data_IF_068125391731
#
_entry.id   IF_068125391731
#
_cell.length_a   1.000
_cell.length_b   1.000
_cell.length_c   1.000
_cell.angle_alpha   90.00
_cell.angle_beta   90.00
_cell.angle_gamma   90.00
#
_symmetry.space_group_name_H-M   'P 1'
#
loop_
_entity.id
_entity.type
_entity.pdbx_description
1 polymer ?
#
# COMPACT_ATOMS: atom_id res chain seq x y z
N UNK A 1 12.22 0.30 29.21
CA UNK A 1 12.43 1.29 28.78
C UNK A 1 11.21 1.82 28.25
N UNK A 2 10.83 2.99 29.11
CA UNK A 2 9.91 3.67 29.13
C UNK A 2 9.88 4.64 27.61
N UNK A 3 8.23 5.11 27.52
CA UNK A 3 8.07 5.54 26.03
C UNK A 3 8.81 6.99 26.27
N UNK A 4 8.92 7.56 26.93
CA UNK A 4 10.20 8.72 26.96
C UNK A 4 11.09 8.06 26.66
N UNK A 5 11.98 7.15 27.15
CA UNK A 5 13.27 6.44 26.33
C UNK A 5 13.15 6.51 24.86
N UNK A 6 12.22 5.87 24.61
CA UNK A 6 12.00 5.93 23.39
C UNK A 6 11.76 6.83 22.26
N UNK A 7 11.20 7.78 22.98
CA UNK A 7 11.16 9.26 22.39
C UNK A 7 12.48 9.93 22.01
N UNK A 8 13.27 9.82 23.21
CA UNK A 8 14.58 10.35 23.10
C UNK A 8 15.46 9.86 22.32
N UNK A 9 15.58 8.20 22.41
CA UNK A 9 16.20 7.43 21.10
C UNK A 9 16.18 7.80 19.86
N UNK A 10 14.69 8.44 19.42
CA UNK A 10 14.53 8.64 18.08
C UNK A 10 14.92 9.95 17.42
N UNK A 11 15.62 10.51 18.60
CA UNK A 11 16.27 12.37 18.60
C UNK A 11 17.72 12.29 18.41
N UNK A 12 18.12 11.30 18.81
CA UNK A 12 19.63 10.93 19.02
C UNK A 12 20.34 10.88 16.63
N UNK A 13 21.49 11.63 16.76
CA UNK A 13 21.93 11.14 15.34
C UNK A 13 23.13 10.59 15.67
N UNK A 14 23.86 10.94 16.25
CA UNK A 14 25.06 9.86 16.74
C UNK A 14 25.77 9.13 17.22
N UNK A 15 26.46 7.82 16.98
CA UNK A 15 26.74 6.71 17.95
C UNK A 15 27.23 7.13 19.18
N UNK A 16 28.16 8.20 19.65
CA UNK A 16 28.49 8.84 20.57
C UNK A 16 27.23 9.18 21.45
N UNK A 17 26.34 9.86 20.97
CA UNK A 17 25.23 10.26 21.47
C UNK A 17 23.99 8.91 22.27
N UNK A 18 24.55 8.17 21.22
CA UNK A 18 23.47 6.88 21.96
C UNK A 18 24.25 5.96 22.71
N UNK A 19 26.01 5.85 22.36
CA UNK A 19 26.16 5.41 23.78
C UNK A 19 26.87 6.01 25.00
N UNK A 20 26.55 7.11 25.11
CA UNK A 20 25.87 7.84 26.43
C UNK A 20 25.01 8.03 26.81
N UNK A 21 23.70 7.72 26.20
CA UNK A 21 22.43 7.59 26.84
C UNK A 21 22.08 6.07 27.10
N UNK A 22 23.04 5.17 26.87
CA UNK A 22 22.44 3.73 27.33
C UNK A 22 24.09 3.40 28.48
N UNK A 23 24.83 4.44 28.64
CA UNK A 23 25.91 4.43 29.16
C UNK A 23 26.80 2.57 28.88
N UNK A 24 26.97 3.17 27.81
CA UNK A 24 27.79 2.04 27.00
C UNK A 24 28.99 2.63 26.34
N UNK A 25 29.95 1.94 26.99
CA UNK A 25 31.75 2.19 26.72
C UNK A 25 31.74 2.06 25.15
N UNK A 26 32.38 3.22 24.46
CA UNK A 26 32.15 2.41 22.41
C UNK A 26 34.01 1.86 22.88
N UNK A 27 34.11 1.27 21.73
CA UNK A 27 36.10 0.20 21.83
C UNK A 27 36.65 1.76 21.33
N UNK A 28 37.71 1.45 21.43
CA UNK A 28 38.90 2.86 21.27
C UNK A 28 38.81 2.43 19.37
N UNK A 29 39.33 3.18 19.22
CA UNK A 29 39.18 3.14 17.56
C UNK A 29 40.51 3.00 17.63
N UNK A 30 40.95 1.60 16.72
CA UNK A 30 42.06 0.72 16.31
C UNK A 30 43.06 2.17 15.47
N UNK A 31 43.86 2.88 15.99
CA UNK A 31 44.80 3.51 14.49
C UNK A 31 45.39 2.45 13.61
N UNK A 32 45.08 2.92 12.31
CA UNK A 32 45.64 1.80 11.76
C UNK A 32 47.18 1.23 11.31
N UNK A 33 47.82 1.62 12.22
CA UNK A 33 49.01 1.00 12.23
C UNK A 33 49.41 -0.29 12.95
N UNK A 34 48.51 -1.19 13.46
CA UNK A 34 48.54 -2.02 13.57
C UNK A 34 48.19 -3.48 12.96
N UNK A 35 47.59 -2.75 11.89
CA UNK A 35 47.37 -4.20 10.70
C UNK A 35 48.07 -5.25 10.01
N UNK A 36 48.25 -5.79 10.21
CA UNK A 36 49.41 -7.09 10.00
C UNK A 36 49.30 -7.09 8.14
N UNK A 37 50.39 -6.79 7.33
CA UNK A 37 50.44 -6.79 5.95
C UNK A 37 50.55 -7.98 5.55
N UNK A 38 49.52 -9.10 5.22
CA UNK A 38 49.43 -10.13 5.04
C UNK A 38 48.24 -10.73 4.29
N UNK A 39 47.34 -9.24 3.89
CA UNK A 39 46.30 -9.44 3.04
C UNK A 39 46.90 -8.88 1.44
N UNK A 40 47.06 -10.34 0.51
CA UNK A 40 47.28 -10.07 -1.13
C UNK A 40 47.21 -9.02 -1.48
N UNK A 41 47.82 -8.40 -2.08
CA UNK A 41 47.90 -7.25 -2.96
C UNK A 41 47.10 -7.48 -4.27
N UNK A 42 46.19 -7.47 -5.06
CA UNK A 42 46.10 -7.45 -5.96
C UNK A 42 46.07 -6.28 -6.60
N UNK A 43 47.35 -6.09 -7.09
CA UNK A 43 47.46 -5.03 -8.16
C UNK A 43 46.67 -4.80 -9.50
N UNK A 44 45.73 -3.76 -9.51
CA UNK A 44 45.06 -3.52 -10.99
C UNK A 44 46.02 -2.61 -11.63
N UNK A 45 46.17 -3.02 -12.60
CA UNK A 45 47.73 -2.41 -13.22
C UNK A 45 47.30 -1.18 -14.35
N UNK A 46 46.14 -0.26 -13.56
CA UNK A 46 46.15 0.94 -13.98
C UNK A 46 46.39 2.31 -12.85
N UNK A 47 47.41 2.48 -13.18
CA UNK A 47 47.81 3.79 -12.42
C UNK A 47 46.93 4.98 -11.77
N UNK A 48 46.95 5.04 -10.96
CA UNK A 48 46.63 6.31 -9.96
C UNK A 48 47.42 6.19 -8.72
N UNK A 49 48.29 7.23 -8.51
CA UNK A 49 48.64 7.01 -7.09
C UNK A 49 47.81 8.18 -6.13
N UNK A 50 47.06 7.51 -5.34
CA UNK A 50 46.28 8.74 -4.71
C UNK A 50 45.89 7.87 -3.78
N UNK A 51 46.46 7.34 -2.70
CA UNK A 51 46.23 6.67 -1.52
C UNK A 51 46.26 7.95 -0.51
N UNK A 52 44.37 8.29 -1.24
CA UNK A 52 44.05 9.14 -0.07
C UNK A 52 43.24 7.90 1.06
N UNK A 53 43.77 7.85 2.01
CA UNK A 53 43.91 6.49 2.90
C UNK A 53 42.17 7.66 3.59
N UNK A 54 40.40 6.87 2.84
CA UNK A 54 39.39 7.41 3.19
C UNK A 54 39.63 7.46 5.07
N UNK A 55 39.57 8.50 5.87
CA UNK A 55 39.02 8.31 6.95
C UNK A 55 37.27 7.70 7.29
N UNK A 56 37.65 6.63 8.01
CA UNK A 56 36.56 5.53 8.39
C UNK A 56 35.83 6.51 9.41
N UNK A 57 34.61 7.41 8.87
CA UNK A 57 33.75 8.34 9.33
C UNK A 57 32.33 7.08 10.04
N UNK A 58 32.37 7.90 11.42
CA UNK A 58 31.28 7.45 12.25
C UNK A 58 29.91 7.42 11.22
N UNK A 59 28.71 6.57 11.60
CA UNK A 59 27.66 6.20 10.83
C UNK A 59 27.08 7.58 11.33
N UNK A 60 26.33 8.48 10.85
CA UNK A 60 24.89 8.95 11.08
C UNK A 60 23.89 8.82 11.43
N UNK A 61 22.52 8.14 12.51
CA UNK A 61 21.36 7.76 12.01
C UNK A 61 20.30 8.49 10.95
N UNK A 62 19.64 7.94 9.77
CA UNK A 62 19.02 8.72 9.02
C UNK A 62 17.28 9.15 10.10
N UNK A 63 17.68 10.14 11.24
CA UNK A 63 16.23 10.44 12.09
C UNK A 63 15.04 10.38 11.04
N UNK A 64 13.80 10.34 11.59
CA UNK A 64 12.36 10.75 10.44
C UNK A 64 12.29 11.72 10.57
N UNK A 65 12.41 12.14 8.99
CA UNK A 65 12.11 13.88 8.67
C UNK A 65 11.53 13.54 7.26
N UNK A 66 11.42 14.56 6.76
CA UNK A 66 10.73 14.70 5.53
C UNK A 66 11.93 15.43 4.56
N UNK A 67 11.99 14.09 3.31
CA UNK A 67 12.87 13.92 2.78
C UNK A 67 12.13 13.82 1.17
N UNK A 68 13.36 15.23 0.34
CA UNK A 68 13.01 14.74 -1.08
C UNK A 68 12.97 13.15 -1.79
N UNK A 69 11.83 12.55 -2.37
CA UNK A 69 11.49 11.46 -2.89
C UNK A 69 10.75 11.38 -3.66
N UNK A 70 11.21 10.46 -5.04
CA UNK A 70 10.46 10.65 -6.04
C UNK A 70 9.15 9.78 -5.67
N UNK A 71 7.90 10.82 -6.69
CA UNK A 71 7.08 10.57 -5.94
C UNK A 71 6.49 9.99 -7.84
N UNK A 72 5.40 8.66 -8.16
CA UNK A 72 5.22 8.64 -9.99
C UNK A 72 3.51 9.33 -9.66
N UNK A 73 3.10 10.37 -10.63
CA UNK A 73 1.91 11.07 -10.57
C UNK A 73 1.05 9.81 -10.88
N UNK A 74 -0.49 9.57 -10.34
CA UNK A 74 -1.46 9.62 -10.53
C UNK A 74 -2.21 10.01 -11.80
N UNK A 75 -1.84 9.32 -13.23
CA UNK A 75 -2.16 9.70 -14.50
C UNK A 75 -2.51 8.59 -14.81
N UNK A 76 -3.71 9.17 -16.04
CA UNK A 76 -4.41 8.03 -16.83
C UNK A 76 -3.56 7.16 -17.35
N UNK A 77 -4.08 5.93 -17.22
CA UNK A 77 -3.17 4.43 -17.58
C UNK A 77 -3.86 3.99 -18.83
N UNK A 78 -4.01 5.35 -19.92
CA UNK A 78 -4.39 5.14 -21.35
C UNK A 78 -3.47 4.88 -22.65
N UNK A 79 -3.31 4.01 -23.44
CA UNK A 79 -2.05 4.33 -24.03
C UNK A 79 -2.00 5.90 -25.13
N UNK A 80 -2.97 6.42 -25.19
CA UNK A 80 -2.93 7.78 -25.67
C UNK A 80 -3.96 8.19 -24.62
N UNK A 81 -3.55 9.91 -24.30
CA UNK A 81 -2.63 10.40 -24.76
C UNK A 81 -1.35 10.01 -23.70
N UNK A 82 0.20 10.72 -24.27
CA UNK A 82 1.39 10.38 -22.90
C UNK A 82 1.36 11.98 -21.95
N UNK A 83 2.24 11.39 -20.90
CA UNK A 83 2.21 12.88 -20.12
C UNK A 83 3.72 12.25 -19.87
N UNK A 84 3.76 14.09 -19.13
CA UNK A 84 5.33 14.30 -18.92
C UNK A 84 5.17 15.44 -18.05
N UNK A 85 6.08 15.30 -16.55
CA UNK A 85 6.74 14.13 -16.34
C UNK A 85 5.61 13.02 -15.78
N UNK A 86 6.02 11.76 -15.94
CA UNK A 86 5.29 10.61 -14.84
C UNK A 86 5.67 10.40 -13.58
N UNK A 87 7.23 11.39 -12.74
CA UNK A 87 7.12 11.30 -11.25
C UNK A 87 7.88 12.60 -11.14
N UNK A 88 7.65 13.16 -10.00
CA UNK A 88 8.71 13.96 -9.09
C UNK A 88 9.34 14.16 -8.34
N UNK A 89 10.09 14.55 -7.86
CA UNK A 89 10.81 15.43 -6.59
C UNK A 89 9.41 15.52 -5.65
N UNK A 90 9.23 15.26 -4.52
CA UNK A 90 8.27 15.85 -3.45
C UNK A 90 8.57 15.27 -1.88
N UNK A 91 8.56 16.24 -0.73
CA UNK A 91 8.64 15.96 0.40
C UNK A 91 7.72 14.82 0.85
N UNK A 92 8.85 13.52 1.10
CA UNK A 92 7.87 12.26 1.85
C UNK A 92 8.68 12.25 3.07
N UNK A 93 7.92 11.62 3.96
CA UNK A 93 8.71 10.98 5.27
C UNK A 93 9.68 9.89 5.00
N UNK A 94 10.69 10.16 5.07
CA UNK A 94 11.84 8.64 4.85
C UNK A 94 12.63 9.06 6.55
N UNK A 95 13.65 8.19 6.83
CA UNK A 95 13.88 7.92 7.54
C UNK A 95 13.72 6.64 8.48
N UNK A 96 14.89 6.59 9.79
CA UNK A 96 14.66 5.68 10.30
C UNK A 96 14.05 5.69 11.75
N UNK A 97 13.57 5.03 12.55
CA UNK A 97 12.65 4.99 13.81
C UNK A 97 13.01 3.13 14.31
N UNK A 98 13.49 3.78 15.99
CA UNK A 98 14.09 3.02 16.52
C UNK A 98 12.70 2.25 17.21
N UNK A 99 13.42 0.82 17.14
CA UNK A 99 12.57 -0.36 17.42
C UNK A 99 11.43 -0.82 15.77
N UNK A 100 11.12 -2.22 16.30
CA UNK A 100 9.84 -3.05 15.38
C UNK A 100 8.87 -2.95 14.81
N UNK A 101 8.19 -1.65 16.15
CA UNK A 101 6.90 -1.46 16.48
C UNK A 101 6.61 -0.13 15.70
N UNK A 102 7.68 0.71 14.99
CA UNK A 102 7.49 2.19 14.55
C UNK A 102 8.22 1.96 13.12
N UNK A 103 7.14 3.27 12.66
CA UNK A 103 7.77 3.59 11.57
C UNK A 103 7.58 5.07 11.34
N UNK A 104 8.60 5.41 10.26
CA UNK A 104 8.39 7.15 9.83
C UNK A 104 6.83 7.24 9.16
N UNK A 105 6.20 8.17 9.54
CA UNK A 105 4.98 8.89 9.24
C UNK A 105 4.70 10.12 8.98
N UNK A 106 3.99 10.29 8.05
CA UNK A 106 3.56 12.03 7.98
C UNK A 106 2.61 12.35 9.14
N UNK A 107 2.74 13.17 10.02
CA UNK A 107 1.91 14.08 11.11
C UNK A 107 1.41 15.10 10.35
N UNK A 108 2.22 15.66 9.47
CA UNK A 108 0.81 16.72 8.60
C UNK A 108 1.40 16.74 7.38
N UNK A 109 0.40 16.86 6.30
CA UNK A 109 -0.10 16.82 4.91
C UNK A 109 -0.46 17.71 4.10
N UNK A 110 0.22 18.45 3.01
CA UNK A 110 -0.09 19.22 2.31
C UNK A 110 -0.55 18.52 0.59
N UNK A 111 -1.69 19.19 0.24
CA UNK A 111 -1.94 18.92 -1.54
C UNK A 111 -1.76 19.87 -1.97
N UNK A 112 -0.46 19.61 -3.17
CA UNK A 112 0.31 20.22 -3.88
C UNK A 112 -0.09 20.05 -5.45
N UNK A 113 -0.44 21.17 -6.21
CA UNK A 113 -1.29 21.11 -7.11
C UNK A 113 0.02 20.84 -8.58
N UNK A 114 -0.12 20.02 -9.30
CA UNK A 114 1.13 20.04 -10.14
C UNK A 114 0.38 20.60 -11.53
N UNK A 115 0.93 20.98 -12.45
CA UNK A 115 0.62 20.72 -14.14
C UNK A 115 1.68 19.51 -15.15
N UNK A 116 1.18 18.71 -15.28
CA UNK A 116 2.29 17.55 -16.38
C UNK A 116 1.50 18.19 -17.57
N UNK A 117 2.52 18.25 -18.65
CA UNK A 117 2.27 17.94 -20.27
C UNK A 117 1.40 16.86 -20.48
N UNK A 118 0.26 17.29 -21.15
CA UNK A 118 -0.53 16.07 -22.28
C UNK A 118 -0.19 16.41 -23.72
N UNK A 119 0.18 15.44 -24.16
CA UNK A 119 0.20 15.15 -25.68
C UNK A 119 -0.14 13.60 -26.54
N UNK A 120 0.11 13.59 -27.20
CA UNK A 120 -0.31 12.59 -28.28
C UNK A 120 1.02 12.38 -29.27
N UNK A 121 1.14 11.31 -29.48
CA UNK A 121 2.89 11.00 -30.44
C UNK A 121 2.84 11.72 -32.31
N UNK A 122 1.93 12.20 -32.42
CA UNK A 122 1.57 12.59 -33.64
C UNK A 122 2.21 14.16 -33.74
N UNK A 123 2.28 14.30 -32.40
CA UNK A 123 2.60 16.04 -32.00
C UNK A 123 4.32 15.50 -32.44
N UNK A 124 4.97 14.62 -32.05
CA UNK A 124 5.99 14.25 -31.93
C UNK A 124 7.17 13.77 -33.39
N UNK A 125 6.12 13.20 -34.32
CA UNK A 125 6.51 13.46 -35.66
C UNK A 125 6.45 14.38 -36.50
N UNK A 126 6.18 15.93 -36.49
CA UNK A 126 6.43 16.67 -36.79
C UNK A 126 7.94 17.64 -36.58
N UNK A 127 9.15 17.06 -37.19
CA UNK A 127 10.25 16.86 -37.41
C UNK A 127 10.62 18.19 -38.29
N UNK A 128 11.02 19.16 -37.84
CA UNK A 128 10.99 20.77 -38.74
C UNK A 128 11.89 20.20 -39.68
N UNK A 129 11.36 20.38 -40.77
CA UNK A 129 11.41 20.17 -42.40
C UNK A 129 12.39 21.70 -42.36
N UNK A 130 13.37 22.15 -41.90
CA UNK A 130 13.88 22.96 -41.95
C UNK A 130 14.82 23.30 -43.65
N UNK A 131 13.68 22.93 -45.02
CA UNK A 131 14.28 23.02 -45.99
C UNK A 131 14.91 24.40 -46.02
N UNK A 132 16.11 25.05 -45.90
CA UNK A 132 16.58 26.19 -46.54
C UNK A 132 16.15 26.15 -48.38
N UNK A 133 14.86 27.19 -48.86
CA UNK A 133 14.22 27.12 -49.67
C UNK A 133 15.93 28.67 -50.80
N UNK A 134 16.86 27.85 -51.46
CA UNK A 134 17.08 28.36 -52.65
C UNK A 134 16.54 28.96 -54.01
N UNK A 135 16.28 29.65 -54.48
CA UNK A 135 15.43 29.62 -55.40
C UNK A 135 16.12 29.62 -56.35
N UNK A 136 15.83 28.04 -57.08
CA UNK A 136 16.65 27.85 -58.74
C UNK A 136 15.64 27.83 -59.64
N UNK A 137 15.81 28.39 -60.45
CA UNK A 137 14.67 28.63 -61.59
C UNK A 137 15.42 27.37 -62.68
N UNK A 138 13.71 26.77 -62.80
CA UNK A 138 13.46 25.84 -64.05
C UNK A 138 12.02 25.73 -64.42
N UNK A 139 11.86 25.68 -65.84
CA UNK A 139 10.70 25.76 -66.98
C UNK A 139 9.38 24.84 -66.43
N UNK A 140 8.55 25.24 -66.56
CA UNK A 140 7.06 24.17 -67.75
C UNK A 140 7.48 22.98 -67.24
N UNK A 141 6.04 22.83 -66.84
CA UNK A 141 4.63 22.21 -67.54
C UNK A 141 3.41 21.99 -66.61
N UNK A 142 1.92 22.75 -67.03
CA UNK A 142 0.67 22.76 -66.61
C UNK A 142 0.60 21.03 -67.05
N UNK A 143 0.31 20.18 -65.87
CA UNK A 143 -0.91 19.32 -65.87
C UNK A 143 -1.55 18.80 -64.70
N UNK A 144 -3.31 18.82 -64.62
CA UNK A 144 -3.67 18.42 -63.34
C UNK A 144 -3.89 18.66 -62.29
N UNK A 145 -5.01 19.94 -62.50
CA UNK A 145 -5.72 20.10 -60.83
C UNK A 145 -6.89 19.14 -60.69
N UNK A 146 -5.87 18.40 -59.79
CA UNK A 146 -6.86 17.85 -58.95
C UNK A 146 -6.75 18.53 -57.47
N UNK A 147 -7.35 19.81 -57.19
CA UNK A 147 -7.17 19.75 -55.62
C UNK A 147 -7.75 19.11 -54.71
N UNK A 148 -6.67 17.77 -54.65
CA UNK A 148 -7.15 17.32 -53.06
C UNK A 148 -6.90 17.86 -52.26
N UNK A 149 -7.80 18.70 -51.08
CA UNK A 149 -8.08 18.92 -50.29
C UNK A 149 -7.09 18.22 -49.45
N UNK A 150 -5.98 18.20 -48.66
CA UNK A 150 -5.36 17.38 -47.73
C UNK A 150 -5.96 18.11 -46.32
N UNK A 151 -7.12 17.07 -46.53
CA UNK A 151 -7.24 16.77 -44.94
C UNK A 151 -6.12 17.45 -43.62
N UNK A 152 -6.31 18.81 -43.59
CA UNK A 152 -5.42 18.99 -42.34
C UNK A 152 -6.03 18.41 -41.44
N UNK A 153 -4.69 17.05 -40.90
CA UNK A 153 -4.97 16.49 -39.45
C UNK A 153 -4.51 17.15 -38.46
N UNK A 154 -6.02 17.52 -37.76
CA UNK A 154 -6.16 17.87 -36.34
C UNK A 154 -4.81 17.71 -35.88
N UNK A 155 -3.94 18.90 -35.76
CA UNK A 155 -3.02 18.42 -35.01
C UNK A 155 -3.21 18.49 -33.38
N UNK A 156 -3.48 17.55 -32.49
CA UNK A 156 -3.87 17.46 -31.37
C UNK A 156 -2.64 18.77 -30.70
N UNK A 157 -3.55 19.57 -30.28
CA UNK A 157 -2.45 20.95 -29.73
C UNK A 157 -2.27 20.06 -27.80
N UNK A 158 -0.76 20.23 -27.86
CA UNK A 158 -0.66 20.04 -26.12
C UNK A 158 -1.56 20.43 -25.34
N UNK A 159 -1.32 20.00 -24.12
CA UNK A 159 -1.87 20.82 -23.42
C UNK A 159 -1.50 20.36 -22.04
N UNK A 160 -2.39 21.19 -20.23
CA UNK A 160 -1.77 21.00 -19.14
C UNK A 160 -2.70 20.18 -18.84
N UNK A 161 -2.42 18.83 -18.07
CA UNK A 161 -2.83 17.86 -17.06
C UNK A 161 -3.06 18.54 -15.82
N UNK A 162 -3.46 18.87 -14.95
CA UNK A 162 -3.21 18.98 -13.03
C UNK A 162 -3.60 17.96 -12.28
N UNK A 163 -2.87 17.64 -11.36
CA UNK A 163 -2.54 16.07 -10.52
C UNK A 163 -2.22 17.00 -10.01
N UNK A 164 -2.43 16.12 -8.53
CA UNK A 164 -2.67 16.45 -6.88
C UNK A 164 -1.66 15.45 -6.44
N UNK A 165 -0.49 16.22 -5.29
CA UNK A 165 0.20 14.94 -4.99
C UNK A 165 0.02 15.44 -3.53
N UNK A 166 0.52 15.13 -2.59
CA UNK A 166 0.40 14.78 -1.22
C UNK A 166 1.95 15.29 -0.66
N UNK A 167 1.79 15.96 0.13
CA UNK A 167 3.24 16.44 0.73
C UNK A 167 3.41 16.84 2.21
N UNK A 168 4.24 15.60 2.00
CA UNK A 168 4.58 15.60 4.01
C UNK A 168 6.00 16.78 4.46
N UNK A 169 4.94 17.50 5.31
CA UNK A 169 5.13 19.24 6.09
C UNK A 169 5.78 18.73 7.48
N UNK A 170 5.75 17.70 7.99
CA UNK A 170 6.10 17.12 9.36
C UNK A 170 5.84 15.61 9.30
N UNK A 171 6.99 14.86 10.07
CA UNK A 171 6.85 13.54 10.13
C UNK A 171 7.56 13.03 11.28
N UNK A 172 7.04 12.12 12.33
CA UNK A 172 7.37 11.27 13.28
C UNK A 172 6.78 10.26 13.23
N UNK A 173 7.47 9.03 14.15
CA UNK A 173 7.47 8.31 14.61
C UNK A 173 6.24 7.72 15.20
N UNK A 174 5.72 7.06 14.36
CA UNK A 174 4.42 6.24 14.68
C UNK A 174 4.23 4.76 14.72
N UNK A 175 3.33 4.50 14.92
CA UNK A 175 3.08 2.53 14.84
C UNK A 175 2.92 2.63 13.78
N UNK A 176 3.35 1.24 13.35
CA UNK A 176 3.17 0.67 11.49
C UNK A 176 1.92 0.37 11.15
N UNK A 177 1.26 -0.66 12.81
CA UNK A 177 -0.39 -0.30 12.46
C UNK A 177 -0.91 0.32 12.83
N UNK A 178 -2.19 0.75 12.30
CA UNK A 178 -2.38 2.35 13.26
C UNK A 178 -4.60 1.79 13.36
N UNK A 179 -5.21 2.46 14.30
CA UNK A 179 -6.59 2.23 14.69
C UNK A 179 -6.85 1.63 13.50
N UNK A 180 -7.17 2.03 12.29
CA UNK A 180 -7.93 1.97 11.41
C UNK A 180 -8.00 0.39 10.29
N UNK A 181 -6.54 -0.08 10.90
CA UNK A 181 -5.81 -1.23 10.39
C UNK A 181 -6.49 -2.50 11.61
N UNK A 182 -7.40 -2.39 12.52
CA UNK A 182 -8.14 -2.89 13.12
C UNK A 182 -9.21 -3.51 13.06
N UNK A 183 -9.86 -4.59 13.32
CA UNK A 183 -11.20 -4.92 13.10
C UNK A 183 -11.75 -4.42 14.66
N UNK A 184 -12.16 -3.00 14.60
CA UNK A 184 -13.36 -1.98 15.72
C UNK A 184 -14.61 -2.96 16.46
N UNK A 185 -14.87 -4.21 15.65
CA UNK A 185 -15.88 -4.85 16.56
C UNK A 185 -15.30 -6.29 17.48
N UNK A 186 -14.25 -6.56 17.13
CA UNK A 186 -13.85 -7.29 18.12
C UNK A 186 -12.34 -6.89 18.51
N UNK A 187 -11.69 -5.63 18.29
CA UNK A 187 -10.33 -5.47 18.54
C UNK A 187 -10.15 -4.28 19.03
N UNK A 188 -9.63 -4.12 20.19
CA UNK A 188 -9.19 -2.23 20.60
C UNK A 188 -8.28 -2.25 19.91
N UNK A 189 -7.44 -0.69 19.51
CA UNK A 189 -6.29 -0.63 19.40
C UNK A 189 -5.81 -0.16 20.32
N UNK A 190 -3.91 -0.44 20.89
CA UNK A 190 -3.87 0.19 21.97
C UNK A 190 -2.73 0.64 21.25
N UNK A 191 -2.78 1.79 21.72
CA UNK A 191 -1.42 3.36 21.11
C UNK A 191 -0.28 2.97 21.70
N UNK A 192 0.17 2.77 22.73
CA UNK A 192 1.13 2.13 23.88
C UNK A 192 1.86 0.77 23.55
N UNK A 193 0.97 -0.17 22.77
CA UNK A 193 1.84 -1.31 22.47
C UNK A 193 1.80 -1.83 20.66
N UNK A 194 1.15 -0.24 20.02
CA UNK A 194 1.45 -0.58 18.56
C UNK A 194 0.28 -1.49 18.17
N UNK A 195 -0.65 -2.12 18.77
CA UNK A 195 -1.13 -3.32 18.55
C UNK A 195 -2.71 -3.38 18.71
N UNK A 196 -3.25 -3.82 17.68
CA UNK A 196 -4.63 -4.35 17.65
C UNK A 196 -4.77 -5.50 18.92
N UNK A 197 -6.02 -5.11 20.14
CA UNK A 197 -5.56 -5.99 20.95
C UNK A 197 -7.05 -6.58 20.87
N UNK A 198 -7.30 -8.23 21.00
CA UNK A 198 -8.43 -8.72 21.13
C UNK A 198 -9.08 -8.20 22.44
N UNK A 199 -11.14 -7.87 22.36
CA UNK A 199 -11.18 -7.77 23.62
C UNK A 199 -11.72 -8.69 24.82
N UNK A 200 -11.77 -9.76 23.83
CA UNK A 200 -12.06 -11.05 24.95
C UNK A 200 -10.91 -11.80 24.90
N UNK A 201 -10.57 -10.98 26.83
CA UNK A 201 -8.97 -11.47 26.73
C UNK A 201 -9.39 -12.50 28.34
N UNK A 202 -10.77 -12.53 28.01
CA UNK A 202 -10.81 -14.13 29.22
C UNK A 202 -10.44 -15.24 28.09
N UNK A 203 -11.05 -15.24 27.14
CA UNK A 203 -11.30 -16.48 25.94
C UNK A 203 -9.63 -16.85 25.50
N UNK A 204 -8.96 -16.04 25.53
CA UNK A 204 -7.89 -15.73 25.08
C UNK A 204 -7.22 -16.04 26.21
N UNK A 205 -7.19 -16.08 27.25
CA UNK A 205 -5.99 -16.73 28.90
C UNK A 205 -6.36 -17.97 28.75
N UNK A 206 -8.05 -18.41 28.41
CA UNK A 206 -8.14 -19.90 28.50
C UNK A 206 -7.45 -20.56 27.44
N UNK A 207 -7.50 -19.89 26.21
CA UNK A 207 -6.79 -20.30 24.78
C UNK A 207 -5.36 -20.96 24.93
N UNK A 208 -4.80 -19.72 25.62
CA UNK A 208 -3.25 -19.85 26.10
C UNK A 208 -2.58 -20.49 27.21
N UNK A 209 -3.92 -21.20 28.20
CA UNK A 209 -3.44 -22.14 29.26
C UNK A 209 -3.44 -23.80 28.12
N UNK A 210 -4.36 -23.68 27.71
CA UNK A 210 -4.60 -24.57 26.44
C UNK A 210 -3.50 -24.82 24.80
N UNK A 211 -2.22 -24.05 25.36
CA UNK A 211 -1.13 -23.77 24.38
C UNK A 211 -0.38 -25.48 23.75
N UNK A 212 -0.69 -26.50 24.42
CA UNK A 212 -0.16 -27.55 23.89
C UNK A 212 -1.23 -28.22 22.27
N UNK A 213 -2.39 -27.98 22.70
CA UNK A 213 -3.52 -28.23 21.33
C UNK A 213 -3.91 -27.41 20.97
N UNK A 214 -3.93 -26.31 21.19
CA UNK A 214 -4.50 -24.64 20.60
C UNK A 214 -4.08 -23.83 21.12
N UNK A 215 -4.24 -22.82 19.58
CA UNK A 215 -3.53 -21.61 19.30
C UNK A 215 -4.76 -20.32 19.26
N UNK A 216 -4.00 -19.26 19.40
CA UNK A 216 -5.21 -17.90 19.29
C UNK A 216 -4.10 -17.32 18.52
N UNK A 217 -5.40 -17.04 17.49
CA UNK A 217 -5.04 -15.90 16.41
C UNK A 217 -5.34 -14.39 16.73
N UNK A 218 -4.79 -13.85 16.19
CA UNK A 218 -5.02 -12.16 17.25
C UNK A 218 -5.71 -11.71 15.91
N UNK A 219 -5.59 -11.59 14.59
CA UNK A 219 -6.53 -11.12 13.89
C UNK A 219 -7.69 -11.32 14.01
N UNK A 220 -8.47 -12.22 14.06
CA UNK A 220 -9.23 -12.79 14.17
C UNK A 220 -9.83 -12.86 15.03
N UNK A 221 -9.15 -12.82 16.70
CA UNK A 221 -9.57 -12.97 17.55
C UNK A 221 -10.39 -14.22 18.60
N UNK A 222 -9.75 -15.57 18.10
CA UNK A 222 -10.70 -16.98 18.32
C UNK A 222 -9.46 -17.81 18.42
N UNK A 223 -10.08 -18.79 19.35
CA UNK A 223 -9.06 -19.95 19.45
C UNK A 223 -9.27 -20.79 18.38
N UNK A 224 -8.39 -21.43 17.94
CA UNK A 224 -8.28 -22.28 16.86
C UNK A 224 -7.67 -23.78 17.50
N UNK A 225 -7.91 -25.26 16.93
CA UNK A 225 -7.23 -26.17 17.42
C UNK A 225 -5.66 -26.15 16.23
N UNK A 226 -4.66 -26.59 17.04
CA UNK A 226 -3.92 -26.73 15.92
C UNK A 226 -3.24 -27.58 15.14
N UNK A 227 -4.16 -28.95 15.33
CA UNK A 227 -4.57 -30.09 13.98
C UNK A 227 -5.93 -30.38 14.52
N UNK A 228 -6.78 -30.07 13.30
CA UNK A 228 -8.20 -29.93 12.71
C UNK A 228 -7.82 -31.94 12.42
N UNK A 229 -9.46 -32.05 13.12
CA UNK A 229 -9.26 -33.72 12.68
C UNK A 229 -10.01 -33.76 11.55
N UNK A 230 -10.45 -34.32 10.70
CA UNK A 230 -11.63 -35.41 9.69
C UNK A 230 -12.28 -36.19 10.55
N UNK A 231 -13.09 -36.43 11.16
CA UNK A 231 -13.74 -37.26 12.39
C UNK A 231 -14.60 -38.58 11.08
N UNK A 232 -14.39 -39.71 11.44
CA UNK A 232 -14.78 -40.59 10.83
C UNK A 232 -16.49 -40.39 10.86
N UNK A 233 -17.97 -41.29 10.22
CA UNK A 233 -19.13 -41.75 10.14
C UNK A 233 -19.52 -41.26 11.82
N UNK A 234 -20.07 -40.37 12.45
CA UNK A 234 -20.92 -40.36 13.62
C UNK A 234 -19.80 -39.78 14.91
N UNK A 235 -19.23 -39.22 14.13
CA UNK A 235 -18.25 -39.00 15.26
C UNK A 235 -18.23 -37.00 14.64
N UNK A 236 -18.26 -36.02 15.60
CA UNK A 236 -18.08 -34.15 14.59
C UNK A 236 -17.05 -33.75 15.50
N UNK A 237 -15.93 -32.95 15.18
CA UNK A 237 -14.76 -32.59 15.81
C UNK A 237 -15.22 -31.88 16.81
N UNK A 238 -14.90 -31.42 17.76
CA UNK A 238 -15.27 -30.17 18.58
C UNK A 238 -14.19 -29.71 18.77
N UNK A 239 -14.75 -27.88 18.57
CA UNK A 239 -13.29 -27.04 18.41
C UNK A 239 -13.03 -26.81 20.10
N UNK A 240 -13.90 -26.89 21.05
CA UNK A 240 -13.91 -27.00 22.76
C UNK A 240 -12.83 -28.16 22.99
N UNK A 241 -12.85 -29.12 22.53
CA UNK A 241 -11.71 -30.58 22.96
C UNK A 241 -10.61 -30.47 22.04
N UNK A 242 -10.62 -30.08 21.00
CA UNK A 242 -9.74 -30.47 19.86
C UNK A 242 -9.51 -31.84 19.58
N UNK A 243 -11.02 -32.70 19.54
CA UNK A 243 -11.02 -34.28 19.31
C UNK A 243 -12.64 -34.39 18.42
N UNK A 244 -12.55 -35.90 17.71
CA UNK A 244 -13.46 -35.94 17.52
C UNK A 244 -14.49 -36.65 18.69
N UNK A 245 -15.64 -36.18 18.78
CA UNK A 245 -17.04 -36.64 19.84
C UNK A 245 -17.89 -36.86 19.02
N UNK A 246 -18.54 -38.17 19.87
CA UNK A 246 -19.63 -38.91 19.49
C UNK A 246 -21.05 -38.24 19.80
N UNK A 247 -21.62 -38.35 18.86
CA UNK A 247 -23.26 -37.79 18.67
C UNK A 247 -23.88 -38.30 19.85
N UNK A 248 -23.68 -38.53 21.03
CA UNK A 248 -24.65 -38.80 22.06
C UNK A 248 -26.05 -38.73 21.89
N UNK A 249 -26.61 -39.55 21.59
CA UNK A 249 -28.03 -39.81 21.34
C UNK A 249 -28.68 -39.91 22.80
N UNK A 250 -29.04 -39.61 23.37
CA UNK A 250 -30.01 -39.61 24.57
C UNK A 250 -31.06 -40.04 23.83
N UNK A 251 -31.12 -41.90 23.64
CA UNK A 251 -31.98 -42.53 23.84
C UNK A 251 -32.70 -42.39 25.27
N UNK A 252 -33.91 -41.90 25.52
CA UNK A 252 -34.28 -42.22 27.02
C UNK A 252 -35.21 -40.83 27.12
N UNK A 253 -35.67 -40.09 26.74
CA UNK A 253 -37.11 -39.51 27.08
C UNK A 253 -38.30 -39.84 25.63
N UNK A 254 -39.06 -40.15 25.81
CA UNK A 254 -40.51 -40.62 25.59
C UNK A 254 -41.25 -39.07 25.13
N UNK A 255 -40.77 -38.49 23.88
CA UNK A 255 -41.58 -37.42 23.90
C UNK A 255 -42.88 -37.57 23.09
N UNK A 256 -44.61 -37.31 23.69
CA UNK A 256 -45.37 -37.36 23.15
C UNK A 256 -45.19 -37.71 21.87
N UNK A 257 -46.27 -38.50 21.33
CA UNK A 257 -47.07 -39.21 19.94
C UNK A 257 -47.09 -37.66 18.95
N UNK A 258 -46.60 -37.65 17.93
CA UNK A 258 -47.35 -36.49 17.13
C UNK A 258 -48.81 -36.97 16.58
N UNK A 259 -49.53 -35.86 17.22
CA UNK A 259 -51.20 -35.73 17.18
C UNK A 259 -51.29 -34.53 17.97
N UNK A 260 -51.77 -33.36 16.97
CA UNK A 260 -52.30 -32.39 17.30
C UNK A 260 -51.41 -31.09 17.55
N UNK A 261 -51.39 -30.41 17.02
CA UNK A 261 -52.37 -28.78 16.64
C UNK A 261 -51.28 -28.05 15.06
N UNK A 262 -52.18 -27.85 14.23
CA UNK A 262 -52.47 -27.17 13.03
C UNK A 262 -52.63 -25.47 13.51
N UNK A 263 -51.99 -24.42 12.59
CA UNK A 263 -52.01 -23.54 12.65
C UNK A 263 -50.90 -22.49 13.09
N UNK A 264 -49.90 -21.86 12.44
CA UNK A 264 -50.39 -20.89 11.00
C UNK A 264 -49.01 -20.72 10.34
N UNK A 265 -48.59 -20.66 8.88
CA UNK A 265 -47.85 -19.41 8.06
C UNK A 265 -48.47 -20.06 6.83
N UNK A 266 -48.66 -19.46 6.18
CA UNK A 266 -48.78 -19.31 4.77
C UNK A 266 -47.51 -19.32 3.86
N UNK A 267 -48.50 -20.04 2.75
CA UNK A 267 -47.30 -20.13 1.42
C UNK A 267 -47.19 -18.74 0.98
N UNK A 268 -45.61 -18.74 0.49
CA UNK A 268 -44.97 -17.85 -0.38
C UNK A 268 -45.01 -18.39 -1.90
N UNK A 269 -45.83 -17.67 -2.70
CA UNK A 269 -46.43 -18.37 -4.05
C UNK A 269 -44.18 -18.70 -4.62
N UNK A 270 -44.00 -19.63 -5.06
CA UNK A 270 -42.72 -20.07 -5.64
C UNK A 270 -43.43 -19.35 -7.48
N UNK A 271 -42.46 -18.68 -7.53
CA UNK A 271 -42.22 -17.93 -9.35
C UNK A 271 -41.04 -18.80 -10.31
N UNK A 272 -41.71 -19.42 -10.93
CA UNK A 272 -41.10 -20.21 -12.28
C UNK A 272 -40.01 -19.18 -12.34
N UNK A 273 -38.96 -19.77 -12.49
CA UNK A 273 -38.16 -19.44 -13.32
C UNK A 273 -37.69 -19.95 -14.87
N UNK A 274 -37.72 -19.64 -15.58
CA UNK A 274 -38.48 -19.28 -17.02
C UNK A 274 -36.22 -19.71 -17.63
N UNK A 275 -35.92 -20.84 -17.93
CA UNK A 275 -34.87 -20.88 -18.80
C UNK A 275 -34.59 -20.39 -20.03
N UNK A 276 -34.12 -19.19 -20.68
CA UNK A 276 -33.79 -19.01 -22.48
C UNK A 276 -33.01 -17.72 -22.89
N UNK A 277 -32.20 -18.46 -23.43
CA UNK A 277 -31.42 -17.76 -24.06
C UNK A 277 -30.96 -16.12 -25.02
N UNK A 278 -30.26 -15.89 -25.27
CA UNK A 278 -29.52 -14.90 -26.50
C UNK A 278 -29.86 -14.03 -26.85
N UNK A 279 -29.39 -12.90 -26.79
CA UNK A 279 -30.18 -11.45 -27.65
C UNK A 279 -29.62 -10.59 -26.65
N UNK A 280 -28.17 -9.46 -27.59
CA UNK A 280 -27.31 -8.22 -26.35
C UNK A 280 -28.34 -7.41 -27.47
N UNK A 281 -28.48 -5.93 -26.33
CA UNK A 281 -28.40 -4.99 -26.78
C UNK A 281 -27.90 -3.45 -25.43
N UNK A 282 -26.51 -2.58 -25.42
CA UNK A 282 -27.26 -1.08 -25.66
C UNK A 282 -26.99 -0.59 -24.16
N UNK A 283 -26.11 -0.24 -23.45
CA UNK A 283 -26.32 0.62 -22.05
C UNK A 283 -27.14 2.13 -22.05
N UNK A 284 -28.30 1.67 -21.91
CA UNK A 284 -28.94 3.35 -21.66
C UNK A 284 -28.33 4.24 -20.57
N UNK A 285 -28.03 5.67 -20.53
CA UNK A 285 -27.25 6.06 -19.48
C UNK A 285 -28.33 6.87 -18.52
N UNK A 286 -27.83 7.51 -17.78
CA UNK A 286 -29.10 7.46 -16.53
C UNK A 286 -28.72 9.44 -16.33
N UNK A 287 -30.22 9.58 -16.85
CA UNK A 287 -31.01 10.94 -16.87
C UNK A 287 -30.31 11.96 -15.60
N UNK A 288 -29.81 12.91 -15.59
CA UNK A 288 -29.49 13.74 -14.13
C UNK A 288 -31.40 14.69 -13.88
N UNK A 289 -31.76 14.35 -12.58
CA UNK A 289 -32.72 15.08 -12.21
C UNK A 289 -32.18 16.31 -11.76
N UNK A 290 -33.15 17.30 -12.14
CA UNK A 290 -32.32 18.98 -12.28
C UNK A 290 -33.19 18.71 -10.40
N UNK A 291 -32.24 20.03 -9.43
CA UNK A 291 -33.25 20.94 -8.57
C UNK A 291 -34.27 21.53 -8.42
N UNK A 292 -35.00 21.27 -7.60
CA UNK A 292 -36.43 21.85 -7.47
C UNK A 292 -36.27 22.84 -6.65
N UNK A 293 -36.41 24.40 -7.13
CA UNK A 293 -36.27 25.90 -6.24
C UNK A 293 -37.68 25.81 -5.30
N UNK A 294 -37.30 25.98 -4.12
CA UNK A 294 -38.00 26.39 -2.90
C UNK A 294 -38.41 27.83 -2.99
N UNK A 295 -39.68 28.38 -2.67
CA UNK A 295 -39.83 30.18 -2.51
C UNK A 295 -39.44 30.16 -1.25
N UNK A 296 -39.43 31.17 -0.95
CA UNK A 296 -39.09 32.14 0.13
C UNK A 296 -40.21 32.50 0.98
N UNK A 297 -40.27 32.44 2.35
CA UNK A 297 -41.19 33.14 3.00
C UNK A 297 -40.56 33.33 4.72
#
# INVERSE_FOLDING_TARGET
MDISDLLRLNSLTNISDFASFLSIDLPPEEKEKDRPSDDVRIHTRFGTPSETVEEVKMAEMANCKPELTTVSLDLPKKPTPIFFPTCVRIEQCGGCCYGPLLTCRPTVTEVVRLKVLKTTSSAASSRNSNTNNRPGSGSERSRGTTTRRRRRRRQSVPSFHEVQVERHTACGCGCRVQASDCNLQVQDYREGECACVCKNRDEKTKCEEQNSTKYWDNASCNCYCRRPLDCSTGQFFSHESCKCEEVVGRSGLRGPTVEDTFLTLQPVPIVPFRRGGGGGVIPFTPRRRKPVRVPLF
#
